data_IF_096140909546
#
_entry.id   IF_096140909546
#
_cell.length_a   1.000
_cell.length_b   1.000
_cell.length_c   1.000
_cell.angle_alpha   90.00
_cell.angle_beta   90.00
_cell.angle_gamma   90.00
#
_symmetry.space_group_name_H-M   'P 1'
#
loop_
_entity.id
_entity.type
_entity.pdbx_description
1 polymer ?
#
# COMPACT_ATOMS: atom_id res chain seq x y z
N UNK A 1 9.15 -5.40 -13.02
CA UNK A 1 9.34 -4.14 -12.70
C UNK A 1 8.77 -4.70 -10.83
N UNK A 2 10.17 -4.76 -9.79
CA UNK A 2 9.86 -5.46 -8.46
C UNK A 2 8.80 -4.92 -7.64
N UNK A 3 7.82 -5.28 -7.08
CA UNK A 3 6.81 -4.89 -6.75
C UNK A 3 6.83 -4.22 -5.22
N UNK A 4 8.10 -4.82 -4.52
CA UNK A 4 8.32 -3.76 -3.43
C UNK A 4 8.79 -2.47 -3.71
N UNK A 5 9.99 -2.57 -5.21
CA UNK A 5 10.52 -0.70 -5.31
C UNK A 5 9.13 0.04 -6.05
N UNK A 6 7.91 -0.73 -6.08
CA UNK A 6 6.60 -0.16 -6.57
C UNK A 6 6.13 0.68 -5.08
N UNK A 7 5.95 0.00 -4.60
CA UNK A 7 5.18 -0.02 -2.81
C UNK A 7 6.08 1.35 -2.86
N UNK A 8 7.76 1.19 -2.51
CA UNK A 8 8.55 2.24 -1.76
C UNK A 8 8.11 3.55 -2.44
N UNK A 9 8.19 3.58 -4.23
CA UNK A 9 7.85 4.73 -4.34
C UNK A 9 6.22 5.20 -4.05
N UNK A 10 5.63 4.73 -3.97
CA UNK A 10 4.16 4.86 -3.22
C UNK A 10 4.30 5.69 -2.17
N UNK A 11 5.25 4.80 -0.71
CA UNK A 11 5.46 5.54 0.35
C UNK A 11 6.38 6.51 0.10
N UNK A 12 7.09 7.09 -0.69
CA UNK A 12 7.92 8.07 -1.21
C UNK A 12 6.75 9.83 -1.56
N UNK A 13 6.38 9.10 -2.48
CA UNK A 13 5.17 10.09 -2.81
C UNK A 13 4.82 10.37 -1.84
N UNK A 14 4.08 9.67 -0.85
CA UNK A 14 2.98 10.17 0.01
C UNK A 14 3.39 11.01 1.51
N UNK A 15 5.00 10.28 1.88
CA UNK A 15 5.54 10.90 2.35
C UNK A 15 6.06 12.57 1.93
N UNK A 16 6.37 12.77 1.34
CA UNK A 16 7.09 14.15 0.60
C UNK A 16 5.65 15.18 0.16
N UNK A 17 4.49 14.57 -0.66
CA UNK A 17 3.20 15.34 -0.37
C UNK A 17 2.31 15.53 1.17
N UNK A 18 2.90 14.40 2.32
CA UNK A 18 2.15 14.65 3.71
C UNK A 18 2.79 16.01 3.98
N UNK A 19 4.48 15.69 3.81
CA UNK A 19 5.28 17.10 4.47
C UNK A 19 4.99 18.44 3.79
N UNK A 20 4.52 18.31 2.35
CA UNK A 20 4.27 19.60 1.82
C UNK A 20 2.72 20.24 2.52
N UNK A 21 2.07 19.52 3.12
CA UNK A 21 0.60 19.22 3.55
C UNK A 21 0.99 19.97 4.82
N UNK A 22 1.66 19.47 5.53
CA UNK A 22 2.29 20.05 6.92
C UNK A 22 2.44 21.26 6.95
N UNK A 23 3.58 21.64 6.08
CA UNK A 23 4.38 22.92 5.91
C UNK A 23 3.02 23.80 5.76
N UNK A 24 1.96 23.43 4.32
CA UNK A 24 0.92 24.68 3.84
C UNK A 24 -0.02 24.40 5.21
N UNK A 25 0.09 24.13 6.36
CA UNK A 25 -1.15 23.02 7.03
C UNK A 25 -1.19 24.84 7.97
N UNK A 26 -2.45 25.67 7.74
CA UNK A 26 -2.80 27.02 8.58
C UNK A 26 -2.64 26.93 10.07
N UNK A 27 -3.08 25.38 10.15
CA UNK A 27 -3.73 26.01 11.55
C UNK A 27 -2.63 24.54 12.53
N UNK A 28 -2.27 24.37 13.81
CA UNK A 28 -1.67 23.81 14.37
C UNK A 28 -1.76 22.01 14.57
N UNK A 29 -3.09 22.09 14.69
CA UNK A 29 -4.02 20.73 14.58
C UNK A 29 -3.49 19.88 13.45
N UNK A 30 -3.97 20.74 12.54
CA UNK A 30 -3.83 20.16 11.13
C UNK A 30 -2.31 19.65 10.39
N UNK A 31 -0.85 20.94 11.19
CA UNK A 31 -0.15 20.31 11.13
C UNK A 31 0.71 18.79 11.39
N UNK A 32 0.04 19.25 12.84
CA UNK A 32 0.61 17.71 13.75
C UNK A 32 0.08 16.59 13.10
N UNK A 33 -0.88 16.41 12.49
CA UNK A 33 -1.75 15.69 11.93
C UNK A 33 -1.14 15.17 10.86
N UNK A 34 -0.90 16.09 9.78
CA UNK A 34 0.17 15.81 8.68
C UNK A 34 1.80 15.23 9.11
N UNK A 35 2.05 16.01 10.33
CA UNK A 35 3.46 15.85 10.61
C UNK A 35 3.67 13.75 11.13
N UNK A 36 2.28 13.49 12.33
CA UNK A 36 2.06 11.97 12.53
C UNK A 36 2.28 11.53 11.42
N UNK A 37 0.87 11.91 10.42
CA UNK A 37 1.13 10.99 9.00
C UNK A 37 2.39 10.57 8.42
N UNK A 38 3.07 11.46 7.93
CA UNK A 38 4.46 11.69 7.33
C UNK A 38 5.40 10.58 8.32
N UNK A 39 5.60 10.86 9.67
CA UNK A 39 6.24 9.70 10.46
C UNK A 39 5.66 8.56 10.25
N UNK A 40 4.63 8.21 10.28
CA UNK A 40 4.15 6.66 9.73
C UNK A 40 4.46 6.25 8.27
N UNK A 41 4.38 6.99 7.36
CA UNK A 41 4.61 6.67 5.99
C UNK A 41 6.13 6.26 5.89
N UNK A 42 7.22 7.10 6.52
CA UNK A 42 8.00 7.38 7.17
C UNK A 42 9.21 6.07 7.54
N UNK A 43 8.51 5.69 8.87
CA UNK A 43 8.46 4.14 10.00
C UNK A 43 8.28 2.82 8.30
N UNK A 44 6.94 3.14 7.87
CA UNK A 44 6.66 2.35 6.94
C UNK A 44 7.61 1.94 6.06
N UNK A 45 8.30 3.17 5.16
CA UNK A 45 9.36 3.17 4.11
C UNK A 45 10.79 2.72 4.10
N UNK A 46 11.19 2.61 6.02
CA UNK A 46 12.55 2.00 6.40
C UNK A 46 12.45 0.93 6.88
N UNK A 47 11.35 0.23 7.20
CA UNK A 47 10.66 -1.14 7.20
C UNK A 47 11.25 -1.74 6.10
N UNK A 48 10.55 -1.31 4.75
CA UNK A 48 10.18 -1.80 3.63
C UNK A 48 11.70 -1.69 2.98
N UNK A 49 12.65 -0.52 3.37
CA UNK A 49 13.83 -0.99 2.67
C UNK A 49 14.77 -2.05 3.44
N UNK A 50 14.36 -2.25 5.09
CA UNK A 50 14.95 -3.58 5.58
C UNK A 50 14.95 -4.62 4.87
N UNK A 51 13.37 -5.01 4.44
CA UNK A 51 13.44 -6.12 3.45
C UNK A 51 14.35 -6.25 2.55
N UNK A 52 14.72 -5.26 1.89
CA UNK A 52 15.21 -5.65 0.77
C UNK A 52 17.02 -6.20 0.57
N UNK A 53 17.43 -6.20 1.82
CA UNK A 53 18.75 -6.96 1.57
C UNK A 53 18.17 -8.67 2.11
N UNK A 54 17.13 -8.73 2.73
CA UNK A 54 16.53 -10.15 3.16
C UNK A 54 16.05 -10.94 1.87
N UNK A 55 15.78 -10.25 0.62
CA UNK A 55 15.20 -10.80 -0.61
C UNK A 55 16.75 -10.76 -1.65
N UNK A 56 17.77 -10.15 -1.15
CA UNK A 56 18.78 -10.56 -2.17
C UNK A 56 19.78 -11.88 -1.39
N UNK A 57 19.36 -11.84 0.05
CA UNK A 57 19.76 -13.37 0.13
C UNK A 57 19.19 -14.35 0.45
N UNK A 58 17.96 -14.73 -0.67
CA UNK A 58 17.53 -16.21 -0.57
C UNK A 58 18.61 -17.04 -1.91
N UNK A 59 19.25 -17.69 -1.74
CA UNK A 59 19.69 -18.31 -2.72
C UNK A 59 19.03 -19.04 -3.43
N UNK A 60 18.93 -19.41 -4.86
CA UNK A 60 18.42 -20.18 -5.59
C UNK A 60 18.34 -22.24 -5.30
N UNK A 61 17.45 -22.16 -4.58
CA UNK A 61 16.80 -23.84 -4.10
C UNK A 61 16.44 -24.08 -5.55
N UNK A 62 17.02 -24.42 -6.82
CA UNK A 62 17.12 -25.21 -7.68
C UNK A 62 16.02 -26.22 -7.48
N UNK A 63 14.19 -26.16 -7.91
CA UNK A 63 13.61 -27.10 -7.49
C UNK A 63 13.65 -27.82 -9.16
N UNK A 64 14.20 -29.23 -9.46
CA UNK A 64 14.15 -29.37 -10.70
C UNK A 64 12.48 -30.19 -11.07
N UNK A 65 11.99 -29.51 -11.51
CA UNK A 65 10.15 -29.84 -11.61
C UNK A 65 9.72 -30.22 -13.03
N UNK A 66 10.17 -31.31 -13.51
CA UNK A 66 10.15 -32.31 -14.46
C UNK A 66 8.66 -31.57 -15.29
N UNK A 67 8.76 -31.74 -16.71
CA UNK A 67 7.92 -31.08 -17.11
C UNK A 67 6.41 -32.05 -17.15
N UNK A 68 5.08 -31.80 -16.80
CA UNK A 68 3.93 -32.02 -16.96
C UNK A 68 2.75 -30.90 -17.41
N UNK A 69 2.80 -31.18 -19.21
CA UNK A 69 1.75 -30.01 -19.37
C UNK A 69 0.61 -30.72 -19.48
N UNK A 70 -0.14 -29.98 -18.66
CA UNK A 70 -1.98 -30.20 -18.61
C UNK A 70 -2.45 -29.10 -18.23
N UNK A 71 -3.61 -28.76 -19.01
CA UNK A 71 -4.33 -27.81 -19.64
C UNK A 71 -4.83 -26.57 -19.14
N UNK A 72 -4.83 -25.58 -19.89
CA UNK A 72 -5.73 -24.45 -19.50
C UNK A 72 -7.42 -24.51 -18.76
N UNK A 73 -7.86 -23.82 -17.33
CA UNK A 73 -8.95 -23.55 -16.95
C UNK A 73 -8.85 -22.70 -16.22
N UNK A 74 -9.11 -21.56 -17.02
CA UNK A 74 -8.98 -20.22 -16.15
C UNK A 74 -10.10 -19.95 -15.54
N UNK A 75 -10.49 -19.92 -14.36
CA UNK A 75 -11.69 -19.52 -13.35
C UNK A 75 -10.99 -18.52 -12.59
N UNK A 76 -11.50 -17.15 -12.60
CA UNK A 76 -11.43 -16.07 -12.17
C UNK A 76 -12.18 -16.13 -10.27
N UNK A 77 -11.38 -15.74 -9.82
CA UNK A 77 -12.51 -15.88 -8.39
C UNK A 77 -12.90 -14.85 -8.38
N UNK A 78 -14.24 -15.40 -7.55
CA UNK A 78 -15.28 -14.47 -7.42
C UNK A 78 -15.45 -13.67 -6.64
N UNK A 79 -15.25 -12.54 -6.53
CA UNK A 79 -15.23 -11.26 -5.84
C UNK A 79 -16.54 -11.20 -4.80
N UNK A 80 -16.51 -11.97 -4.15
CA UNK A 80 -17.47 -11.48 -2.73
C UNK A 80 -18.62 -10.50 -2.67
N UNK A 81 -19.40 -10.27 -3.07
CA UNK A 81 -20.42 -8.63 -3.03
C UNK A 81 -20.25 -8.36 -1.64
N UNK A 82 -20.30 -7.49 -1.00
CA UNK A 82 -20.29 -6.90 0.62
C UNK A 82 -21.51 -6.62 -0.17
N UNK A 83 -22.18 -6.66 1.06
CA UNK A 83 -23.90 -5.90 1.41
C UNK A 83 -23.73 -4.91 1.12
N UNK A 84 -24.73 -3.94 0.60
CA UNK A 84 -24.96 -2.60 0.50
C UNK A 84 -24.75 -1.65 1.76
N UNK A 85 -24.11 -0.84 1.88
CA UNK A 85 -24.62 0.67 2.47
C UNK A 85 -25.22 1.33 2.41
N UNK A 86 -26.12 0.92 3.52
CA UNK A 86 -27.73 1.66 3.25
C UNK A 86 -26.95 3.46 3.71
N UNK A 87 -27.34 4.35 2.25
CA UNK A 87 -26.74 5.76 2.17
C UNK A 87 -27.90 6.65 3.71
N UNK A 88 -27.82 7.08 4.74
CA UNK A 88 -28.37 7.75 5.98
C UNK A 88 -28.34 9.07 5.21
N UNK A 89 -29.76 8.92 4.17
CA UNK A 89 -29.62 10.51 3.65
C UNK A 89 -30.28 11.56 4.62
N UNK A 90 -29.37 12.68 5.10
CA UNK A 90 -29.74 13.78 6.06
C UNK A 90 -30.71 14.48 5.39
N UNK A 91 -32.38 14.48 5.93
CA UNK A 91 -33.28 15.44 5.67
C UNK A 91 -33.16 16.73 6.26
N UNK A 92 -32.44 18.07 5.54
CA UNK A 92 -32.52 19.34 6.15
C UNK A 92 -33.84 19.64 6.05
N UNK A 93 -34.45 19.86 7.82
CA UNK A 93 -35.47 20.83 7.54
C UNK A 93 -35.58 22.22 7.27
N UNK A 94 -36.76 22.78 6.61
CA UNK A 94 -36.67 23.45 6.37
C UNK A 94 -37.64 24.94 7.39
#
# INVERSE_FOLDING_TARGET
MNAIHTEMLYFQRRLNATRAMADAAAGPCARVAHETLARLYGETLVALAATLPCLMAEPVAAIPRRALRVERGVTPPTLRQMPARSRLTLKLAC
#
